data_IF_176157371714
#
_entry.id   IF_176157371714
#
_cell.length_a   1.000
_cell.length_b   1.000
_cell.length_c   1.000
_cell.angle_alpha   90.00
_cell.angle_beta   90.00
_cell.angle_gamma   90.00
#
_symmetry.space_group_name_H-M   'P 1'
#
loop_
_entity.id
_entity.type
_entity.pdbx_description
1 polymer ?
#
# COMPACT_ATOMS: atom_id res chain seq x y z
N UNK A 1 -18.43 -8.08 19.49
CA UNK A 1 -18.57 -6.87 18.74
C UNK A 1 -19.88 -6.08 18.91
N UNK A 2 -20.03 -5.01 19.48
CA UNK A 2 -21.29 -4.57 18.74
C UNK A 2 -21.06 -4.05 17.25
N UNK A 3 -22.70 -4.07 16.47
CA UNK A 3 -22.56 -4.58 15.07
C UNK A 3 -21.53 -3.05 13.98
N UNK A 4 -21.78 -2.01 15.41
CA UNK A 4 -21.32 -0.81 15.18
C UNK A 4 -19.65 -0.66 15.28
N UNK A 5 -18.88 -1.28 16.20
CA UNK A 5 -17.58 -1.56 16.31
C UNK A 5 -17.24 -2.01 14.96
N UNK A 6 -17.90 -3.11 14.62
CA UNK A 6 -17.07 -4.10 14.05
C UNK A 6 -17.42 -3.34 12.24
N UNK A 7 -18.37 -2.40 11.93
CA UNK A 7 -18.29 -1.26 10.68
C UNK A 7 -17.62 -0.39 10.83
N UNK A 8 -17.37 0.45 11.91
CA UNK A 8 -16.03 1.11 12.39
C UNK A 8 -14.63 0.39 12.04
N UNK A 9 -14.38 -0.40 12.63
CA UNK A 9 -13.19 -0.68 12.19
C UNK A 9 -12.82 -1.71 11.15
N UNK A 10 -13.85 -1.95 10.11
CA UNK A 10 -14.03 -2.35 8.94
C UNK A 10 -13.90 -1.32 7.87
N UNK A 11 -14.16 -0.30 8.72
CA UNK A 11 -14.15 0.69 7.23
C UNK A 11 -12.61 1.76 7.76
N UNK A 12 -12.46 1.92 9.32
CA UNK A 12 -10.87 2.31 9.07
C UNK A 12 -9.67 1.78 8.61
N UNK A 13 -9.84 0.22 8.76
CA UNK A 13 -9.04 -0.71 8.09
C UNK A 13 -8.79 -0.45 6.05
N UNK A 14 -10.01 -0.59 6.02
CA UNK A 14 -9.60 0.28 4.08
C UNK A 14 -9.92 1.66 3.83
N UNK A 15 -9.31 2.45 4.81
CA UNK A 15 -9.63 3.55 4.64
C UNK A 15 -8.04 3.80 4.92
N UNK A 16 -6.65 3.32 5.67
CA UNK A 16 -5.74 3.31 6.14
C UNK A 16 -4.88 2.81 5.09
N UNK A 17 -5.62 1.81 4.80
CA UNK A 17 -4.90 0.67 3.44
C UNK A 17 -4.84 1.66 1.96
N UNK A 18 -6.14 2.72 2.33
CA UNK A 18 -6.12 3.50 0.87
C UNK A 18 -4.67 4.75 1.34
N UNK A 19 -4.87 5.35 2.38
CA UNK A 19 -3.45 5.90 2.77
C UNK A 19 -2.62 5.75 2.13
N UNK A 20 -2.12 4.41 2.34
CA UNK A 20 -0.99 3.31 2.14
C UNK A 20 -1.00 3.88 1.14
N UNK A 21 -1.88 2.89 0.58
CA UNK A 21 -1.69 2.59 -1.38
C UNK A 21 -1.64 3.85 -1.83
N UNK A 22 -1.82 5.41 -1.80
CA UNK A 22 -1.63 6.35 -2.11
C UNK A 22 -0.20 6.56 -2.21
N UNK A 23 0.46 6.79 -0.96
CA UNK A 23 1.39 6.73 -0.26
C UNK A 23 2.81 5.94 -1.23
N UNK A 24 2.07 4.77 -0.89
CA UNK A 24 3.33 3.66 -1.91
C UNK A 24 3.20 4.09 -3.63
N UNK A 25 1.98 4.30 -3.93
CA UNK A 25 1.82 4.74 -5.50
C UNK A 25 2.61 6.25 -5.43
N UNK A 26 2.29 7.04 -5.06
CA UNK A 26 3.30 8.69 -4.75
C UNK A 26 4.93 7.97 -5.00
N UNK A 27 5.46 7.01 -4.15
CA UNK A 27 6.93 6.94 -3.85
C UNK A 27 7.75 6.20 -4.95
N UNK A 28 6.38 5.28 -5.63
CA UNK A 28 6.77 4.13 -6.77
C UNK A 28 7.62 4.51 -7.46
N UNK A 29 9.06 4.58 -7.81
CA UNK A 29 9.60 4.84 -8.93
C UNK A 29 9.09 5.10 -10.44
N UNK A 30 9.41 5.81 -11.28
CA UNK A 30 8.70 5.88 -12.47
C UNK A 30 10.16 6.06 -13.60
N UNK A 31 10.45 5.24 -14.62
CA UNK A 31 11.55 4.98 -15.30
C UNK A 31 10.65 6.24 -16.33
N UNK A 32 11.67 6.96 -17.28
CA UNK A 32 11.32 8.12 -18.20
C UNK A 32 10.97 7.14 -19.56
N UNK A 33 11.71 5.69 -19.93
CA UNK A 33 12.01 4.63 -20.57
C UNK A 33 10.47 3.71 -20.28
N UNK A 34 9.40 3.40 -20.71
CA UNK A 34 8.73 2.80 -20.84
C UNK A 34 8.91 1.53 -21.94
N UNK A 35 10.30 0.45 -22.04
CA UNK A 35 10.28 -0.84 -22.41
C UNK A 35 9.05 -1.84 -22.90
N UNK A 36 8.24 -1.59 -21.49
CA UNK A 36 7.65 -2.97 -21.59
C UNK A 36 6.10 -2.47 -22.10
N UNK A 37 5.93 -1.65 -23.20
CA UNK A 37 4.37 -1.30 -23.35
C UNK A 37 3.39 -1.65 -22.63
N UNK A 38 3.65 -1.25 -20.87
CA UNK A 38 2.87 -1.20 -20.14
C UNK A 38 3.00 -0.54 -18.97
N UNK A 39 1.84 0.48 -18.61
CA UNK A 39 1.87 1.54 -17.37
C UNK A 39 2.87 1.06 -16.45
N UNK A 40 3.25 2.71 -15.76
CA UNK A 40 4.40 2.38 -14.90
C UNK A 40 4.03 1.95 -13.93
N UNK A 41 4.93 1.24 -12.86
CA UNK A 41 5.01 0.82 -11.86
C UNK A 41 3.73 0.75 -10.60
N UNK A 42 3.68 2.62 -10.81
CA UNK A 42 3.18 3.22 -10.06
C UNK A 42 1.84 3.00 -10.43
N UNK A 43 1.36 2.85 -11.72
CA UNK A 43 -0.09 2.50 -12.01
C UNK A 43 -0.49 1.07 -11.23
N UNK A 44 -0.04 0.04 -11.23
CA UNK A 44 -0.10 -1.24 -10.86
C UNK A 44 0.06 -1.39 -9.15
N UNK A 45 0.14 -0.02 -8.36
CA UNK A 45 -0.17 -0.08 -7.24
C UNK A 45 -1.76 -0.65 -6.58
N UNK A 46 -2.35 -1.41 -6.28
CA UNK A 46 -3.27 -1.85 -5.39
C UNK A 46 -3.44 -2.25 -4.22
N UNK A 47 -4.37 -2.04 -4.16
CA UNK A 47 -5.20 -2.60 -2.13
C UNK A 47 -5.84 -4.02 -2.93
N UNK A 48 -5.71 -4.97 -1.53
CA UNK A 48 -6.63 -5.81 -1.64
C UNK A 48 -7.65 -5.92 -1.09
N UNK A 49 -8.72 -7.34 -0.91
CA UNK A 49 -10.23 -7.26 -0.26
C UNK A 49 -10.28 -7.39 1.13
N UNK A 50 -10.70 -6.98 1.77
CA UNK A 50 -10.71 -6.87 3.44
C UNK A 50 -10.90 -8.30 3.92
N UNK A 51 -9.60 -8.69 4.54
CA UNK A 51 -9.45 -10.21 5.55
C UNK A 51 -10.12 -9.95 6.87
N UNK A 52 -10.79 -10.95 7.14
CA UNK A 52 -11.03 -11.02 8.50
C UNK A 52 -10.13 -12.35 9.20
N UNK A 53 -9.09 -12.37 9.90
CA UNK A 53 -8.17 -13.32 10.48
C UNK A 53 -8.04 -13.43 12.27
N UNK A 54 -8.38 -14.37 12.63
CA UNK A 54 -8.03 -14.55 13.98
C UNK A 54 -8.80 -13.11 14.87
N UNK A 55 -10.13 -12.53 14.44
CA UNK A 55 -10.87 -11.56 15.11
C UNK A 55 -9.84 -10.14 14.37
N UNK A 56 -9.22 -10.08 13.89
CA UNK A 56 -8.61 -8.91 12.99
C UNK A 56 -8.87 -8.64 11.93
N UNK A 57 -9.12 -7.49 11.31
CA UNK A 57 -9.34 -7.27 10.50
C UNK A 57 -7.89 -6.48 9.17
N UNK A 58 -7.52 -7.12 7.82
CA UNK A 58 -6.49 -6.74 7.38
C UNK A 58 -6.82 -6.23 5.53
N UNK A 59 -6.09 -5.46 5.37
CA UNK A 59 -6.31 -5.51 3.98
C UNK A 59 -4.95 -5.31 3.45
N UNK A 60 -4.56 -6.06 2.55
CA UNK A 60 -2.95 -6.38 1.64
C UNK A 60 -2.99 -5.08 0.74
N UNK A 61 -1.82 -4.03 1.11
CA UNK A 61 -1.76 -3.31 0.06
C UNK A 61 0.11 -3.45 -0.83
N UNK A 62 -0.01 -3.53 -2.03
CA UNK A 62 1.39 -3.81 -2.88
C UNK A 62 0.80 -3.60 -3.90
N UNK A 63 1.74 -4.36 -5.26
CA UNK A 63 1.29 -4.30 -6.77
C UNK A 63 0.65 -5.40 -7.26
N UNK A 64 -0.33 -5.42 -8.32
CA UNK A 64 -0.78 -6.22 -8.70
C UNK A 64 0.11 -7.44 -9.50
N UNK A 65 -0.32 -8.41 -10.13
CA UNK A 65 0.27 -9.60 -10.06
C UNK A 65 1.00 -9.14 -11.66
N UNK A 66 0.69 -8.36 -12.34
CA UNK A 66 1.11 -8.47 -13.63
C UNK A 66 2.20 -7.61 -13.67
N UNK A 67 2.71 -6.71 -12.48
CA UNK A 67 3.99 -6.16 -12.25
C UNK A 67 4.45 -5.55 -11.13
N UNK A 68 4.05 -6.42 -10.04
CA UNK A 68 4.27 -6.41 -8.80
C UNK A 68 5.51 -7.25 -8.63
N UNK A 69 5.87 -8.48 -9.25
CA UNK A 69 7.23 -9.22 -8.97
C UNK A 69 8.23 -7.84 -9.50
N UNK A 70 8.37 -6.90 -10.30
CA UNK A 70 9.04 -6.23 -10.63
C UNK A 70 9.61 -5.02 -9.11
N UNK A 71 9.29 -5.25 -8.51
CA UNK A 71 8.81 -3.60 -7.72
C UNK A 71 9.78 -4.04 -6.90
N UNK A 72 10.80 -5.81 -6.65
CA UNK A 72 12.00 -5.92 -5.89
C UNK A 72 12.94 -5.36 -6.18
N UNK A 73 13.21 -5.48 -7.86
CA UNK A 73 13.89 -5.07 -8.52
C UNK A 73 14.58 -3.50 -8.14
N UNK A 74 14.10 -2.23 -8.24
CA UNK A 74 14.11 -1.10 -8.03
C UNK A 74 14.49 -1.02 -6.44
N UNK A 75 13.43 -1.67 -5.63
CA UNK A 75 13.32 -1.50 -3.89
C UNK A 75 15.04 -1.78 -3.40
N UNK A 76 14.77 -3.36 -3.78
CA UNK A 76 15.89 -4.03 -3.46
C UNK A 76 17.46 -3.81 -4.28
N UNK A 77 17.52 -3.04 -5.38
CA UNK A 77 18.47 -2.93 -6.04
C UNK A 77 19.05 -3.84 -7.18
N UNK A 78 19.95 -3.50 -7.78
CA UNK A 78 20.34 -4.79 -8.54
C UNK A 78 22.20 -4.69 -8.76
N UNK A 79 22.81 -5.46 -9.56
CA UNK A 79 23.93 -4.90 -10.03
C UNK A 79 24.61 -4.08 -10.33
N UNK A 80 23.02 -3.53 -11.47
CA UNK A 80 23.14 -1.99 -12.76
C UNK A 80 22.72 -1.00 -11.91
N UNK A 81 22.22 -1.24 -10.81
CA UNK A 81 21.06 -0.23 -10.36
C UNK A 81 20.76 -0.34 -8.70
N UNK A 82 21.13 0.87 -7.67
CA UNK A 82 20.85 1.38 -6.63
C UNK A 82 19.73 0.63 -6.17
N UNK A 83 19.78 0.50 -4.11
CA UNK A 83 18.72 0.52 -4.20
C UNK A 83 18.12 1.32 -4.06
N UNK A 84 16.46 1.66 -3.97
CA UNK A 84 15.62 2.90 -3.82
C UNK A 84 15.06 2.79 -2.51
N UNK A 85 14.68 1.55 -1.96
CA UNK A 85 13.64 1.29 -0.51
C UNK A 85 12.64 2.21 -0.52
N UNK A 86 12.20 2.69 -1.63
CA UNK A 86 10.97 3.05 -1.93
C UNK A 86 9.59 2.46 -0.78
N UNK A 87 9.67 1.25 -0.78
CA UNK A 87 8.84 0.57 -0.04
C UNK A 87 8.75 0.77 1.56
N UNK A 88 9.83 0.59 2.13
CA UNK A 88 10.16 0.91 3.34
C UNK A 88 9.64 2.41 3.81
N UNK A 89 10.41 3.31 3.02
CA UNK A 89 10.10 4.93 3.24
C UNK A 89 8.71 5.06 3.09
N UNK A 90 7.96 4.54 2.34
CA UNK A 90 6.30 4.64 2.02
C UNK A 90 5.53 3.83 3.13
N UNK A 91 5.99 3.23 4.36
CA UNK A 91 5.75 2.27 5.49
C UNK A 91 6.23 3.75 6.40
N UNK A 92 7.23 4.01 6.46
CA UNK A 92 7.66 5.26 7.31
C UNK A 92 6.49 6.18 7.68
N UNK A 93 6.53 7.34 6.25
CA UNK A 93 6.07 8.37 5.76
C UNK A 93 4.65 8.00 5.93
N UNK A 94 3.98 6.88 5.87
CA UNK A 94 2.49 7.06 5.71
C UNK A 94 2.04 6.56 7.06
N UNK A 95 3.08 6.10 8.26
CA UNK A 95 2.46 5.27 9.36
C UNK A 95 1.93 6.27 9.95
N UNK A 96 1.81 7.58 10.31
CA UNK A 96 1.06 8.47 11.48
C UNK A 96 0.12 8.98 10.64
N UNK A 97 -0.26 8.66 9.29
CA UNK A 97 -1.43 9.31 7.97
C UNK A 97 -2.50 8.16 8.72
N UNK A 98 -1.78 7.13 8.20
CA UNK A 98 -2.44 5.76 8.43
C UNK A 98 -3.25 5.49 9.89
N UNK A 99 -2.40 5.91 11.09
CA UNK A 99 -2.86 6.12 12.35
C UNK A 99 -3.84 6.68 12.59
N UNK A 100 -3.79 8.24 12.02
CA UNK A 100 -4.62 9.19 12.60
C UNK A 100 -5.86 8.45 11.53
N UNK A 101 -5.73 8.67 10.64
CA UNK A 101 -7.44 7.85 9.78
C UNK A 101 -8.26 6.75 10.73
N UNK A 102 -6.89 5.52 11.20
CA UNK A 102 -7.92 4.78 11.96
C UNK A 102 -8.40 5.62 13.07
N UNK A 103 -7.93 6.05 14.21
CA UNK A 103 -8.62 7.56 15.30
C UNK A 103 -9.96 8.23 14.78
N UNK A 104 -9.73 8.63 13.46
CA UNK A 104 -10.92 9.77 12.82
C UNK A 104 -12.13 8.89 12.69
N UNK A 105 -11.82 7.29 12.11
CA UNK A 105 -12.89 6.33 11.35
C UNK A 105 -13.63 5.59 12.65
N UNK A 106 -12.30 5.32 13.94
CA UNK A 106 -13.05 4.57 15.32
C UNK A 106 -13.76 5.74 15.86
N UNK A 107 -13.68 6.81 16.12
CA UNK A 107 -14.41 7.96 17.10
C UNK A 107 -15.50 8.57 16.86
N UNK A 108 -15.61 8.19 15.53
CA UNK A 108 -17.13 8.64 15.03
C UNK A 108 -18.06 7.57 14.94
#
# INVERSE_FOLDING_TARGET
MEKTEEAKARKATRDGAKVFEERLKANTPVSHEDHSGKTPLREHTKRGNLKTTGGEFEVDVGYDKEKGYIAHFPNSGTSKQRPQHFIEKSQEESKTAVLAKFVEDLQV
#
